data_IF_751503818721
#
_entry.id   IF_751503818721
#
_cell.length_a   1.000
_cell.length_b   1.000
_cell.length_c   1.000
_cell.angle_alpha   90.00
_cell.angle_beta   90.00
_cell.angle_gamma   90.00
#
_symmetry.space_group_name_H-M   'P 1'
#
loop_
_entity.id
_entity.type
_entity.pdbx_description
1 polymer ?
#
# COMPACT_ATOMS: atom_id res chain seq x y z
N UNK A 1 -24.32 -0.99 1.08
CA UNK A 1 -22.93 -0.70 0.55
C UNK A 1 -22.05 -1.69 0.16
N UNK A 2 -21.07 -1.77 -1.12
CA UNK A 2 -20.14 -2.96 -0.64
C UNK A 2 -18.87 -2.27 -0.02
N UNK A 3 -18.35 -3.23 0.78
CA UNK A 3 -17.08 -2.47 1.39
C UNK A 3 -15.70 -2.59 0.29
N UNK A 4 -14.97 -1.56 0.32
CA UNK A 4 -13.52 -2.16 -0.38
C UNK A 4 -12.78 -3.30 0.11
N UNK A 5 -11.66 -3.73 0.06
CA UNK A 5 -10.88 -5.12 -0.38
C UNK A 5 -9.76 -4.60 0.56
N UNK A 6 -8.93 -5.00 1.81
CA UNK A 6 -7.94 -4.55 2.99
C UNK A 6 -6.88 -5.50 1.48
N UNK A 7 -6.11 -5.08 1.44
CA UNK A 7 -4.64 -5.92 0.54
C UNK A 7 -3.72 -5.73 1.61
N UNK A 8 -3.12 -7.38 2.12
CA UNK A 8 -1.91 -7.07 2.50
C UNK A 8 -0.40 -7.21 1.66
N UNK A 9 0.19 -6.42 1.69
CA UNK A 9 1.27 -6.55 0.43
C UNK A 9 2.45 -6.50 1.06
N UNK A 10 2.79 -7.65 0.70
CA UNK A 10 4.45 -7.64 1.16
C UNK A 10 5.38 -6.90 0.85
N UNK A 11 6.37 -6.80 1.62
CA UNK A 11 7.45 -6.00 1.38
C UNK A 11 8.54 -7.15 0.98
N UNK A 12 9.06 -6.51 0.02
CA UNK A 12 10.44 -7.69 -0.32
C UNK A 12 11.84 -7.51 0.27
N UNK A 13 12.36 -7.94 1.32
CA UNK A 13 13.25 -7.59 2.09
C UNK A 13 15.09 -7.14 1.68
N UNK A 14 15.48 -8.05 0.58
CA UNK A 14 16.10 -8.19 -0.39
C UNK A 14 16.36 -7.38 -1.26
N UNK A 15 17.44 -6.40 -1.53
CA UNK A 15 17.47 -5.21 -2.52
C UNK A 15 17.50 -6.20 -4.02
N UNK A 16 16.58 -5.57 -5.24
CA UNK A 16 17.07 -6.40 -6.35
C UNK A 16 16.28 -7.92 -6.35
N UNK A 17 15.78 -8.25 -5.29
CA UNK A 17 15.16 -9.48 -5.46
C UNK A 17 13.85 -9.54 -5.83
N UNK A 18 13.14 -8.03 -6.33
CA UNK A 18 11.51 -7.76 -6.57
C UNK A 18 11.31 -8.51 -7.66
N UNK A 19 11.52 -8.14 -8.77
CA UNK A 19 10.78 -9.19 -9.47
C UNK A 19 10.95 -11.08 -9.53
N UNK A 20 11.88 -10.99 -8.55
CA UNK A 20 11.90 -12.64 -8.22
C UNK A 20 11.01 -13.14 -6.99
N UNK A 21 10.25 -12.31 -6.55
CA UNK A 21 9.43 -12.35 -5.22
C UNK A 21 8.24 -12.12 -5.10
N UNK A 22 8.04 -10.67 -6.01
CA UNK A 22 6.21 -10.63 -6.48
C UNK A 22 6.13 -11.15 -7.32
N UNK A 23 4.82 -11.10 -7.83
CA UNK A 23 4.00 -11.99 -8.83
C UNK A 23 3.74 -10.83 -9.30
N UNK A 24 3.79 -11.23 -10.61
CA UNK A 24 2.56 -10.39 -11.87
C UNK A 24 1.34 -10.22 -11.01
N UNK A 25 0.45 -10.87 -10.41
CA UNK A 25 -0.75 -10.60 -10.29
C UNK A 25 -0.82 -9.54 -8.98
N UNK A 26 0.45 -9.12 -8.32
CA UNK A 26 0.78 -8.48 -7.21
C UNK A 26 1.01 -6.85 -7.77
N UNK A 27 1.70 -6.95 -8.79
CA UNK A 27 1.85 -5.68 -9.78
C UNK A 27 0.68 -5.26 -10.07
N UNK A 28 -0.42 -5.72 -10.85
CA UNK A 28 -1.60 -5.53 -11.52
C UNK A 28 -2.13 -5.31 -10.15
N UNK A 29 -2.17 -5.58 -9.31
CA UNK A 29 -3.54 -5.16 -7.83
C UNK A 29 -2.56 -3.73 -7.40
N UNK A 30 -1.21 -3.66 -6.95
CA UNK A 30 -0.67 -2.41 -6.96
C UNK A 30 -1.35 -0.97 -7.47
N UNK A 31 -1.61 -1.26 -9.34
CA UNK A 31 -1.62 -0.63 -9.84
C UNK A 31 -3.63 -0.09 -9.84
N UNK A 32 -3.97 -1.24 -9.18
CA UNK A 32 -5.43 -0.71 -8.74
C UNK A 32 -5.76 0.03 -7.83
N UNK A 33 -5.02 0.45 -7.03
CA UNK A 33 -4.43 1.24 -5.75
C UNK A 33 -4.84 2.26 -5.15
N UNK A 34 -4.75 3.06 -4.69
CA UNK A 34 -4.48 4.30 -4.60
C UNK A 34 -4.33 5.07 -3.24
N UNK A 35 -4.70 3.78 -2.14
CA UNK A 35 -4.59 4.29 -0.80
C UNK A 35 -3.66 3.61 -0.38
N UNK A 36 -3.00 3.98 0.75
CA UNK A 36 -2.10 3.02 1.20
C UNK A 36 -1.95 3.07 2.67
N UNK A 37 -1.62 2.49 3.57
CA UNK A 37 -1.59 2.55 4.85
C UNK A 37 0.06 1.74 5.24
N UNK A 38 0.87 2.06 5.37
CA UNK A 38 2.31 2.03 5.48
C UNK A 38 3.04 2.21 7.06
N UNK A 39 3.83 1.84 7.46
CA UNK A 39 5.10 1.91 8.12
C UNK A 39 5.62 3.13 8.96
N UNK A 40 6.45 3.20 7.08
CA UNK A 40 7.55 4.38 6.91
C UNK A 40 6.63 4.48 5.41
N UNK A 41 6.68 5.72 5.04
CA UNK A 41 6.18 6.21 3.75
C UNK A 41 7.90 6.63 2.87
N UNK A 42 8.92 6.52 3.01
CA UNK A 42 9.93 6.80 2.05
C UNK A 42 10.15 4.91 2.01
N UNK A 43 9.94 4.23 2.83
CA UNK A 43 10.39 2.48 2.30
C UNK A 43 9.40 2.43 0.96
N UNK A 44 8.17 2.53 1.58
CA UNK A 44 6.89 1.79 0.92
C UNK A 44 6.62 2.84 -0.57
N UNK A 45 7.09 3.65 -0.91
CA UNK A 45 7.39 4.15 -1.73
C UNK A 45 8.53 4.18 -2.64
N UNK A 46 9.59 3.49 -2.36
CA UNK A 46 10.67 2.55 -2.84
C UNK A 46 10.47 1.53 -3.50
N UNK A 47 9.20 0.39 -2.81
CA UNK A 47 8.70 -0.68 -2.47
C UNK A 47 7.82 -0.86 -3.93
N UNK A 48 6.44 0.38 -3.63
CA UNK A 48 5.64 0.74 -4.66
C UNK A 48 6.54 0.27 -6.14
N UNK A 49 7.77 1.47 -6.02
CA UNK A 49 8.19 1.84 -7.32
C UNK A 49 8.89 0.32 -8.13
N UNK A 50 9.84 -0.31 -7.31
CA UNK A 50 10.56 -1.69 -7.68
C UNK A 50 9.60 -2.84 -7.88
N UNK A 51 8.10 -2.30 -7.24
CA UNK A 51 6.91 -3.24 -7.67
C UNK A 51 6.34 -3.29 -9.21
N UNK A 52 6.39 -2.53 -9.85
CA UNK A 52 6.07 -1.88 -11.05
C UNK A 52 4.89 -0.74 -11.01
N UNK A 53 4.67 -0.29 -9.80
CA UNK A 53 3.71 0.68 -9.65
C UNK A 53 3.71 1.77 -11.15
N UNK A 54 2.77 2.42 -11.56
CA UNK A 54 2.99 2.92 -12.65
C UNK A 54 2.03 4.43 -12.37
N UNK A 55 1.31 4.18 -11.69
CA UNK A 55 0.45 5.65 -11.23
C UNK A 55 1.95 6.81 -10.22
N UNK A 56 2.01 8.04 -10.87
CA UNK A 56 2.95 8.82 -10.26
C UNK A 56 2.56 8.85 -8.70
N UNK A 57 3.67 8.95 -7.98
CA UNK A 57 3.69 8.38 -6.32
C UNK A 57 3.10 9.77 -5.81
N UNK A 58 3.15 10.60 -6.38
CA UNK A 58 2.51 12.61 -5.76
C UNK A 58 1.07 12.38 -6.03
N UNK A 59 0.36 10.95 -6.50
CA UNK A 59 -0.94 10.89 -6.98
C UNK A 59 -1.48 10.11 -5.83
N UNK A 60 -0.60 9.23 -5.00
CA UNK A 60 -1.19 8.12 -4.01
C UNK A 60 -2.00 9.06 -2.38
N UNK A 61 -2.30 8.67 -2.17
CA UNK A 61 -2.96 8.55 -0.19
C UNK A 61 -2.30 8.01 0.11
N UNK A 62 -1.30 8.54 0.77
CA UNK A 62 -0.30 7.49 2.12
C UNK A 62 -0.68 7.92 3.43
N UNK A 63 -0.84 7.10 3.85
CA UNK A 63 -1.21 7.18 5.66
C UNK A 63 -0.08 6.88 6.75
N UNK A 64 0.40 7.17 6.83
CA UNK A 64 1.39 7.11 7.83
C UNK A 64 0.86 6.09 8.98
N UNK A 65 1.24 4.90 9.39
CA UNK A 65 0.67 4.04 10.52
C UNK A 65 2.01 3.46 11.09
N UNK A 66 2.71 4.49 11.75
CA UNK A 66 4.13 4.34 12.73
C UNK A 66 4.15 3.69 13.62
N UNK A 67 4.97 3.17 14.50
CA UNK A 67 5.14 2.28 15.19
C UNK A 67 4.67 3.29 16.57
N UNK A 68 4.58 4.75 16.63
CA UNK A 68 4.03 5.64 17.95
C UNK A 68 2.47 6.04 17.95
N UNK A 69 1.68 5.41 16.52
CA UNK A 69 0.05 5.62 16.96
C UNK A 69 -0.15 4.33 17.18
N UNK A 70 0.14 3.29 17.37
CA UNK A 70 -0.24 1.94 18.06
C UNK A 70 -1.57 2.16 19.31
N UNK A 71 -2.10 3.53 20.00
CA UNK A 71 -2.81 3.48 20.64
C UNK A 71 -3.95 4.01 20.21
N UNK A 72 -4.35 4.95 18.92
CA UNK A 72 -5.29 5.44 18.20
C UNK A 72 -6.43 4.59 17.67
N UNK A 73 -7.08 4.94 17.16
CA UNK A 73 -8.28 4.51 16.56
C UNK A 73 -8.19 4.23 14.75
N UNK A 74 -8.15 3.05 14.37
CA UNK A 74 -7.85 2.26 13.35
C UNK A 74 -9.12 3.04 12.07
N UNK A 75 -9.89 3.85 12.69
CA UNK A 75 -11.30 4.44 12.10
C UNK A 75 -10.46 5.28 10.67
N UNK A 76 -9.79 6.32 10.99
CA UNK A 76 -9.20 7.05 9.88
C UNK A 76 -8.90 6.40 8.84
N UNK A 77 -7.76 5.25 9.32
CA UNK A 77 -7.33 4.52 7.65
C UNK A 77 -8.14 3.65 6.94
N UNK A 78 -9.04 3.33 7.36
CA UNK A 78 -10.81 2.64 6.82
C UNK A 78 -11.74 3.12 6.59
N UNK A 79 -11.57 4.66 6.16
CA UNK A 79 -12.44 5.49 5.82
C UNK A 79 -12.52 5.25 3.93
N UNK A 80 -11.96 4.69 3.06
CA UNK A 80 -11.61 4.59 1.85
C UNK A 80 -12.33 2.87 2.04
N UNK A 81 -11.92 1.98 2.46
CA UNK A 81 -12.57 1.03 2.45
C UNK A 81 -14.23 1.15 2.68
N UNK A 82 -14.49 1.88 3.46
CA UNK A 82 -16.12 1.68 3.80
C UNK A 82 -16.91 2.52 2.91
N UNK A 83 -15.98 2.71 1.80
CA UNK A 83 -16.43 4.47 0.91
C UNK A 83 -16.47 3.16 -0.42
N UNK A 84 -15.78 1.64 -0.11
CA UNK A 84 -16.26 0.85 -1.34
C UNK A 84 -14.49 0.81 -2.20
N UNK A 85 -13.57 1.53 -1.77
CA UNK A 85 -11.97 1.78 -2.17
C UNK A 85 -11.52 0.51 -1.80
N UNK A 86 -10.36 0.36 -2.33
CA UNK A 86 -9.18 -0.51 -2.60
C UNK A 86 -7.62 -0.34 -2.16
#
# INVERSE_FOLDING_TARGET
>A
MVKGTLYLIPVVMADGAEAKSLTPFLSETINQIKEYIVENEKTARRCLKFAGLQTPQSELIIHDYGKHERGFSLKPYFEGLEKGQN
#
